data_IF_751911781539
#
_entry.id   IF_751911781539
#
_cell.length_a   1.000
_cell.length_b   1.000
_cell.length_c   1.000
_cell.angle_alpha   90.00
_cell.angle_beta   90.00
_cell.angle_gamma   90.00
#
_symmetry.space_group_name_H-M   'P 1'
#
loop_
_entity.id
_entity.type
_entity.pdbx_description
1 polymer ?
#
# COMPACT_ATOMS: atom_id res chain seq x y z
N UNK A 1 -4.28 11.11 1.33
CA UNK A 1 -4.02 11.72 2.71
C UNK A 1 -3.21 12.42 3.70
N UNK A 2 -3.14 10.74 3.74
CA UNK A 2 -1.88 10.02 5.30
C UNK A 2 -0.66 10.98 4.97
N UNK A 3 -0.15 10.67 3.84
CA UNK A 3 1.29 11.38 3.06
C UNK A 3 1.27 12.21 3.46
N UNK A 4 0.57 13.33 2.68
CA UNK A 4 0.70 15.14 2.74
C UNK A 4 0.67 15.45 4.39
N UNK A 5 -0.10 14.95 5.00
CA UNK A 5 -0.19 15.59 6.18
C UNK A 5 1.14 14.99 7.01
N UNK A 6 1.64 13.99 7.05
CA UNK A 6 2.86 13.82 7.51
C UNK A 6 4.09 14.82 7.00
N UNK A 7 4.19 14.81 5.68
CA UNK A 7 4.78 15.93 4.82
C UNK A 7 4.84 17.60 5.32
N UNK A 8 3.81 17.93 4.94
CA UNK A 8 3.48 19.29 5.77
C UNK A 8 3.70 19.52 6.87
N UNK A 9 3.52 18.79 8.01
CA UNK A 9 3.38 18.97 9.30
C UNK A 9 5.38 18.60 9.27
N UNK A 10 5.85 17.85 8.86
CA UNK A 10 7.14 17.86 8.81
C UNK A 10 7.78 18.86 7.92
N UNK A 11 7.42 19.46 6.81
CA UNK A 11 8.03 20.95 5.96
C UNK A 11 6.43 21.86 5.50
N UNK A 12 6.12 22.82 6.55
CA UNK A 12 5.41 23.24 5.97
C UNK A 12 5.16 24.09 4.89
N UNK A 13 6.65 24.84 4.67
CA UNK A 13 7.00 25.58 3.73
C UNK A 13 7.27 24.98 2.20
N UNK A 14 7.59 23.31 2.03
CA UNK A 14 7.65 22.83 0.78
C UNK A 14 6.20 22.31 0.21
N UNK A 15 5.19 21.87 1.20
CA UNK A 15 4.07 21.59 0.76
C UNK A 15 3.09 22.01 1.35
N UNK A 16 2.87 23.39 0.70
CA UNK A 16 1.74 24.26 1.17
C UNK A 16 0.40 23.94 0.59
N UNK A 17 0.13 23.81 -0.51
CA UNK A 17 -0.74 23.66 -1.51
C UNK A 17 -1.38 21.91 -1.31
N UNK A 18 -2.37 21.54 -0.60
CA UNK A 18 -2.93 19.91 -0.50
C UNK A 18 -3.63 19.62 -2.03
N UNK A 19 -3.80 20.60 -2.88
CA UNK A 19 -4.30 20.31 -4.21
C UNK A 19 -2.78 20.03 -4.75
N UNK A 20 -2.07 20.61 -5.25
CA UNK A 20 -0.80 20.74 -6.13
C UNK A 20 -0.67 19.17 -5.53
N UNK A 21 -0.28 18.87 -4.13
CA UNK A 21 0.38 17.43 -3.76
C UNK A 21 -0.61 15.94 -4.55
N UNK A 22 -1.66 16.61 -4.85
CA UNK A 22 -2.97 15.63 -4.55
C UNK A 22 -2.62 15.66 -6.91
N UNK A 23 -2.40 16.62 -7.11
CA UNK A 23 -2.27 16.55 -8.44
C UNK A 23 -0.81 16.02 -9.17
N UNK A 24 0.03 15.98 -8.41
CA UNK A 24 1.31 15.67 -8.48
C UNK A 24 1.65 14.24 -8.10
N UNK A 25 1.31 13.80 -6.95
CA UNK A 25 1.52 12.49 -6.58
C UNK A 25 0.10 11.68 -6.33
N UNK A 26 -1.14 12.06 -5.75
CA UNK A 26 -1.72 11.39 -5.06
C UNK A 26 -2.30 10.08 -6.44
N UNK A 27 -3.37 11.36 -7.13
CA UNK A 27 -4.01 11.08 -8.41
C UNK A 27 -3.03 9.92 -9.24
N UNK A 28 -1.90 9.89 -9.43
CA UNK A 28 -1.25 9.16 -10.60
C UNK A 28 -1.12 7.64 -9.51
N UNK A 29 -0.51 8.23 -8.13
CA UNK A 29 0.16 7.17 -7.65
C UNK A 29 -1.33 5.72 -7.10
N UNK A 30 -2.79 6.46 -7.11
CA UNK A 30 -3.74 5.55 -7.09
C UNK A 30 -4.01 5.01 -8.29
N UNK A 31 -3.90 5.59 -9.36
CA UNK A 31 -4.32 4.56 -10.38
C UNK A 31 -2.97 3.43 -10.82
N UNK A 32 -2.31 3.99 -10.36
CA UNK A 32 -1.46 2.77 -10.42
C UNK A 32 -1.17 2.11 -9.05
N UNK A 33 -1.45 2.14 -8.46
CA UNK A 33 -2.26 0.93 -7.39
C UNK A 33 -3.40 0.06 -7.49
N UNK A 34 -4.44 1.14 -8.07
CA UNK A 34 -5.46 0.53 -8.80
C UNK A 34 -5.67 -0.55 -10.09
N UNK A 35 -4.04 -0.61 -10.36
CA UNK A 35 -3.84 -1.09 -11.75
C UNK A 35 -4.66 -0.66 -13.56
N UNK A 36 -5.18 0.69 -12.75
CA UNK A 36 -5.77 1.67 -13.81
C UNK A 36 -4.84 2.69 -14.63
N UNK A 37 -3.61 2.52 -14.32
CA UNK A 37 -3.12 3.55 -14.97
C UNK A 37 -1.46 2.50 -15.14
N UNK A 38 -0.49 2.71 -15.98
CA UNK A 38 0.78 1.81 -16.48
C UNK A 38 1.42 3.16 -15.55
N UNK A 39 2.40 2.21 -14.49
CA UNK A 39 3.72 2.11 -13.93
C UNK A 39 4.32 3.29 -14.09
N UNK A 40 4.52 4.00 -13.62
CA UNK A 40 5.24 5.43 -14.02
C UNK A 40 6.52 5.64 -12.84
N UNK A 41 7.53 4.64 -13.08
CA UNK A 41 9.01 4.94 -12.60
C UNK A 41 8.77 6.16 -12.08
N UNK A 42 9.19 7.35 -13.07
CA UNK A 42 9.45 8.88 -12.91
C UNK A 42 8.82 9.51 -11.89
N UNK A 43 7.53 9.24 -11.47
CA UNK A 43 6.79 10.13 -10.35
C UNK A 43 7.47 9.45 -9.35
N UNK A 44 7.56 8.17 -8.91
CA UNK A 44 7.63 7.62 -7.97
C UNK A 44 9.49 7.83 -7.62
N UNK A 45 10.22 7.62 -8.89
CA UNK A 45 11.81 8.55 -8.39
C UNK A 45 11.98 9.56 -7.94
N UNK A 46 10.62 10.10 -8.40
CA UNK A 46 11.04 12.09 -8.01
C UNK A 46 10.98 12.23 -6.58
N UNK A 47 9.40 11.59 -6.39
CA UNK A 47 8.98 10.97 -4.80
C UNK A 47 9.74 10.74 -4.00
N UNK A 48 10.97 9.98 -4.09
CA UNK A 48 11.61 9.63 -3.55
C UNK A 48 13.20 10.40 -3.49
N UNK A 49 13.17 11.31 -4.58
CA UNK A 49 14.42 12.21 -4.64
C UNK A 49 14.02 13.23 -3.60
N UNK A 50 12.45 13.62 -3.75
CA UNK A 50 12.17 14.35 -2.35
C UNK A 50 12.59 14.16 -0.61
N UNK A 51 11.80 12.64 -1.20
CA UNK A 51 11.29 11.98 0.55
C UNK A 51 12.92 11.71 0.93
N UNK A 52 14.00 11.65 0.24
CA UNK A 52 15.39 10.66 0.60
C UNK A 52 15.98 11.25 1.95
N UNK A 53 16.16 12.55 1.78
CA UNK A 53 17.17 13.23 2.77
C UNK A 53 16.06 13.64 4.36
N UNK A 54 14.98 12.96 4.22
CA UNK A 54 14.07 13.49 5.32
C UNK A 54 13.58 12.26 5.60
N UNK A 55 13.76 10.75 5.53
CA UNK A 55 13.47 9.53 5.65
C UNK A 55 14.62 8.30 5.90
N UNK A 56 15.07 8.43 6.87
CA UNK A 56 15.78 7.65 7.45
C UNK A 56 15.33 5.78 7.45
N UNK A 57 15.49 5.39 5.54
CA UNK A 57 14.95 4.00 5.89
C UNK A 57 15.99 2.92 5.98
N UNK A 58 15.77 2.16 6.92
CA UNK A 58 17.18 1.19 7.06
C UNK A 58 15.93 -0.11 7.23
N UNK A 59 16.65 -1.33 6.75
CA UNK A 59 16.44 -2.44 6.90
C UNK A 59 16.98 -3.27 8.07
N UNK A 60 16.24 -4.20 8.52
CA UNK A 60 16.70 -4.80 9.55
C UNK A 60 17.94 -5.73 9.51
N UNK A 61 18.14 -6.12 8.14
CA UNK A 61 19.25 -7.09 7.75
C UNK A 61 20.11 -6.19 7.54
N UNK A 62 20.01 -4.73 7.46
CA UNK A 62 21.49 -3.63 6.97
C UNK A 62 21.70 -3.05 8.76
N UNK A 63 20.63 -3.84 9.77
CA UNK A 63 21.36 -3.14 11.35
C UNK A 63 21.73 -3.98 12.16
N UNK A 64 20.94 -5.16 12.29
CA UNK A 64 21.07 -6.00 13.16
C UNK A 64 21.47 -7.12 12.77
N UNK A 65 23.09 -7.80 13.23
CA UNK A 65 24.21 -8.67 12.80
C UNK A 65 24.04 -9.66 14.06
N UNK A 66 23.43 -9.44 15.11
CA UNK A 66 23.49 -9.66 16.43
C UNK A 66 21.57 -10.77 16.24
N UNK A 67 20.87 -10.79 15.71
CA UNK A 67 19.75 -11.84 15.65
C UNK A 67 20.05 -12.65 14.65
N UNK A 68 19.19 -14.01 14.94
CA UNK A 68 19.23 -15.25 14.12
C UNK A 68 18.37 -14.90 13.30
N UNK A 69 18.77 -15.68 12.11
CA UNK A 69 17.95 -15.67 10.97
C UNK A 69 16.55 -15.73 11.24
N UNK A 70 15.92 -14.86 10.43
CA UNK A 70 14.37 -15.13 10.15
C UNK A 70 13.93 -16.09 9.01
N UNK A 71 12.46 -17.02 9.54
CA UNK A 71 12.14 -17.92 8.54
C UNK A 71 10.48 -17.65 8.43
N UNK A 72 9.85 -18.12 7.22
CA UNK A 72 9.14 -17.36 7.07
C UNK A 72 8.39 -18.64 6.61
N UNK A 73 7.61 -19.44 7.42
CA UNK A 73 6.66 -20.72 6.38
C UNK A 73 5.00 -20.33 6.04
N UNK A 74 4.67 -20.19 4.87
CA UNK A 74 3.71 -20.22 4.29
C UNK A 74 2.71 -21.27 4.14
N UNK A 75 2.33 -21.91 5.47
CA UNK A 75 1.70 -23.54 5.13
C UNK A 75 0.24 -23.40 4.44
N UNK A 76 -0.28 -23.77 2.97
CA UNK A 76 -1.55 -23.84 2.83
C UNK A 76 -2.56 -24.40 3.26
N UNK A 77 -3.13 -24.38 3.95
CA UNK A 77 -4.22 -25.32 4.48
C UNK A 77 -5.24 -25.74 3.81
N UNK A 78 -5.99 -26.41 3.53
CA UNK A 78 -7.18 -27.02 2.54
C UNK A 78 -8.51 -26.45 3.69
N UNK A 79 -9.10 -26.16 2.89
CA UNK A 79 -10.57 -25.86 4.03
C UNK A 79 -11.59 -27.44 4.42
N UNK A 80 -11.97 -27.15 5.41
CA UNK A 80 -12.88 -28.78 5.72
C UNK A 80 -14.11 -28.60 5.11
N UNK A 81 -14.55 -29.83 5.12
CA UNK A 81 -16.17 -30.02 4.68
C UNK A 81 -16.99 -28.74 4.88
N UNK A 82 -17.36 -28.81 6.08
CA UNK A 82 -18.23 -27.97 6.74
C UNK A 82 -17.60 -26.25 6.43
N UNK A 83 -16.45 -26.12 6.47
CA UNK A 83 -15.76 -24.67 6.40
C UNK A 83 -16.06 -24.03 4.51
N UNK A 84 -15.52 -25.29 3.65
CA UNK A 84 -16.41 -25.13 2.15
C UNK A 84 -17.73 -24.66 1.89
N UNK A 85 -18.50 -25.72 2.39
CA UNK A 85 -20.03 -25.64 2.15
C UNK A 85 -20.60 -24.03 2.83
N UNK A 86 -20.49 -23.79 3.92
CA UNK A 86 -20.35 -22.24 4.42
C UNK A 86 -19.76 -21.26 3.60
N UNK A 87 -18.59 -21.24 2.86
CA UNK A 87 -18.21 -20.79 2.69
C UNK A 87 -19.06 -20.36 1.21
N UNK A 88 -19.19 -21.06 0.45
CA UNK A 88 -20.00 -21.35 -0.84
C UNK A 88 -21.33 -20.69 -1.01
N UNK A 89 -22.33 -21.08 0.20
CA UNK A 89 -23.48 -20.44 0.57
C UNK A 89 -23.33 -18.58 0.85
N UNK A 90 -21.96 -18.31 1.85
CA UNK A 90 -21.85 -17.31 1.92
C UNK A 90 -21.47 -16.60 0.33
N UNK A 91 -20.71 -17.09 -0.59
CA UNK A 91 -20.26 -16.57 -1.74
C UNK A 91 -21.26 -16.45 -2.73
N UNK A 92 -22.16 -17.86 -2.73
CA UNK A 92 -23.77 -17.41 -3.31
C UNK A 92 -24.45 -16.26 -3.25
N UNK A 93 -24.41 -15.65 -1.68
CA UNK A 93 -25.47 -15.08 -1.15
C UNK A 93 -25.11 -13.65 -1.39
N UNK A 94 -23.62 -13.51 -1.45
CA UNK A 94 -22.98 -12.06 -1.92
C UNK A 94 -22.85 -11.94 -2.75
N UNK A 95 -23.05 -12.62 -3.80
CA UNK A 95 -23.18 -12.96 -5.68
C UNK A 95 -24.57 -11.59 -5.64
N UNK A 96 -25.67 -12.55 -5.00
CA UNK A 96 -26.89 -12.00 -4.96
C UNK A 96 -27.01 -10.08 -4.40
N UNK A 97 -26.69 -10.11 -3.31
CA UNK A 97 -26.83 -9.00 -2.95
C UNK A 97 -25.80 -7.99 -3.96
N UNK A 98 -24.79 -8.22 -4.57
CA UNK A 98 -23.54 -7.30 -5.43
C UNK A 98 -24.69 -7.17 -7.01
N UNK A 99 -25.60 -8.17 -7.19
CA UNK A 99 -26.07 -7.89 -8.36
C UNK A 99 -27.71 -7.23 -8.36
N UNK A 100 -27.98 -6.81 -7.15
CA UNK A 100 -29.23 -6.09 -6.60
C UNK A 100 -29.20 -4.87 -5.73
N UNK A 101 -27.48 -4.38 -6.04
CA UNK A 101 -27.06 -3.06 -5.87
C UNK A 101 -26.32 -2.28 -7.17
#
# INVERSE_FOLDING_TARGET
MELWSLMHFLMPNVFESHREFKEWFSNPVTGMIEGNSEYNENIIKRLHKVLRPFLLRRLKSEVETQMPKKYEHVVMCRLSNRQRYLYDDFMARAKYVSFFL
#
